data_IF_327934128619
#
_entry.id   IF_327934128619
#
_cell.length_a   1.000
_cell.length_b   1.000
_cell.length_c   1.000
_cell.angle_alpha   90.00
_cell.angle_beta   90.00
_cell.angle_gamma   90.00
#
_symmetry.space_group_name_H-M   'P 1'
#
loop_
_entity.id
_entity.type
_entity.pdbx_description
1 polymer ?
#
# COMPACT_ATOMS: atom_id res chain seq x y z
N UNK A 1 23.00 -23.88 -1.36
CA UNK A 1 21.58 -23.53 -1.91
C UNK A 1 20.89 -23.36 -0.72
N UNK A 2 20.92 -21.99 -0.20
CA UNK A 2 19.92 -21.46 1.01
C UNK A 2 18.18 -21.38 0.54
N UNK A 3 17.27 -22.41 0.72
CA UNK A 3 15.79 -22.53 0.73
C UNK A 3 15.80 -21.49 1.27
N UNK A 4 15.02 -20.70 0.88
CA UNK A 4 14.58 -18.79 1.69
C UNK A 4 13.30 -19.36 2.16
N UNK A 5 12.81 -19.60 3.18
CA UNK A 5 11.20 -20.08 3.85
C UNK A 5 10.18 -19.38 2.63
N UNK A 6 9.90 -20.38 1.52
CA UNK A 6 8.61 -20.21 0.72
C UNK A 6 7.68 -19.48 1.81
N UNK A 7 7.11 -18.30 0.26
CA UNK A 7 5.93 -17.85 1.28
C UNK A 7 5.15 -18.46 1.25
N UNK A 8 4.68 -19.10 2.38
CA UNK A 8 3.13 -19.93 2.45
C UNK A 8 2.26 -19.20 2.98
N UNK A 9 1.11 -19.55 2.25
CA UNK A 9 0.04 -19.11 2.53
C UNK A 9 -1.13 -20.08 2.21
N UNK A 10 -2.11 -19.94 3.32
CA UNK A 10 -3.47 -20.83 3.57
C UNK A 10 -4.36 -20.22 3.23
N UNK A 11 -4.74 -20.58 1.85
CA UNK A 11 -5.97 -20.15 1.08
C UNK A 11 -7.30 -20.79 0.69
N UNK A 12 -7.97 -19.91 0.94
CA UNK A 12 -9.40 -20.68 1.50
C UNK A 12 -10.70 -20.04 0.71
N UNK A 13 -11.79 -20.56 -0.19
CA UNK A 13 -11.74 -22.44 -0.84
C UNK A 13 -10.58 -22.50 -1.65
N UNK A 14 -9.94 -21.74 -2.39
CA UNK A 14 -8.73 -21.48 -3.70
C UNK A 14 -7.75 -20.73 -3.21
N UNK A 15 -6.70 -21.23 -4.04
CA UNK A 15 -5.44 -20.54 -4.38
C UNK A 15 -5.37 -18.98 -4.27
N UNK A 16 -6.31 -18.54 -5.40
CA UNK A 16 -7.01 -17.62 -6.11
C UNK A 16 -7.82 -16.32 -5.74
N UNK A 17 -8.24 -17.03 -4.57
CA UNK A 17 -9.69 -16.40 -4.14
C UNK A 17 -10.20 -16.78 -2.69
N UNK A 18 -10.83 -15.83 -1.68
CA UNK A 18 -11.72 -16.16 -0.37
C UNK A 18 -10.66 -15.49 0.55
N UNK A 19 -10.42 -16.58 1.56
CA UNK A 19 -9.71 -16.13 2.57
C UNK A 19 -8.39 -16.31 2.69
N UNK A 20 -7.32 -15.47 2.39
CA UNK A 20 -5.83 -16.03 2.66
C UNK A 20 -5.14 -15.73 4.37
N UNK A 21 -4.51 -16.43 4.49
CA UNK A 21 -3.51 -16.74 6.01
C UNK A 21 -1.84 -16.42 5.21
N UNK A 22 -0.95 -15.59 5.59
CA UNK A 22 0.23 -15.76 4.88
C UNK A 22 0.48 -14.98 3.48
N UNK A 23 1.86 -14.95 2.86
CA UNK A 23 1.72 -13.92 2.01
C UNK A 23 1.72 -14.63 0.45
N UNK A 24 0.42 -14.56 0.15
CA UNK A 24 -0.13 -14.72 -1.11
C UNK A 24 0.17 -13.85 -2.30
N UNK A 25 0.80 -14.07 -2.75
CA UNK A 25 1.37 -13.44 -4.31
C UNK A 25 0.52 -12.59 -5.63
N UNK A 26 -0.80 -13.32 -5.42
CA UNK A 26 -1.72 -13.27 -6.63
C UNK A 26 -2.93 -14.01 -5.82
N UNK A 27 -3.80 -12.56 -5.12
CA UNK A 27 -4.97 -13.13 -4.59
C UNK A 27 -6.15 -12.32 -4.68
N UNK A 28 -7.35 -12.31 -4.47
CA UNK A 28 -8.99 -12.04 -4.35
C UNK A 28 -9.72 -12.81 -3.38
N UNK A 29 -9.56 -11.26 -2.55
CA UNK A 29 -10.53 -11.27 -1.19
C UNK A 29 -10.13 -11.06 0.03
N UNK A 30 -9.96 -11.73 1.34
CA UNK A 30 -9.50 -11.07 2.61
C UNK A 30 -8.27 -11.79 2.67
N UNK A 31 -7.10 -10.96 2.85
CA UNK A 31 -5.98 -11.50 3.20
C UNK A 31 -5.50 -11.05 4.57
N UNK A 32 -5.07 -11.84 5.38
CA UNK A 32 -4.38 -11.57 6.89
C UNK A 32 -2.54 -11.67 6.38
N UNK A 33 -1.71 -11.03 6.36
CA UNK A 33 -0.37 -11.43 6.30
C UNK A 33 0.60 -10.73 7.85
N UNK A 34 1.35 -11.63 7.79
CA UNK A 34 2.99 -10.47 8.48
C UNK A 34 3.10 -9.59 7.67
N UNK A 35 4.06 -9.77 6.68
CA UNK A 35 4.56 -8.92 6.18
C UNK A 35 4.98 -8.96 4.46
N UNK A 36 4.89 -8.01 3.73
CA UNK A 36 4.47 -8.36 2.41
C UNK A 36 6.00 -8.81 1.68
N UNK A 37 6.28 -9.74 1.00
CA UNK A 37 7.47 -9.86 -0.20
C UNK A 37 7.19 -10.42 -1.63
N UNK A 38 7.53 -9.97 -2.60
CA UNK A 38 7.18 -10.42 -3.70
C UNK A 38 5.33 -10.52 -4.28
N UNK A 39 4.70 -9.66 -3.74
CA UNK A 39 3.23 -9.85 -4.07
C UNK A 39 3.28 -8.89 -5.27
N UNK A 40 2.26 -9.71 -6.19
CA UNK A 40 2.30 -9.41 -7.62
C UNK A 40 1.08 -8.51 -7.84
N UNK A 41 -0.23 -9.37 -7.20
CA UNK A 41 -1.79 -8.51 -7.18
C UNK A 41 -2.72 -8.57 -6.12
N UNK A 42 -2.87 -8.11 -5.58
CA UNK A 42 -4.05 -8.65 -4.86
C UNK A 42 -5.19 -7.45 -4.71
N UNK A 43 -6.41 -7.94 -4.73
CA UNK A 43 -7.81 -7.30 -5.01
C UNK A 43 -8.49 -7.84 -3.80
N UNK A 44 -8.95 -6.93 -3.18
CA UNK A 44 -9.76 -6.63 -1.68
C UNK A 44 -9.48 -6.29 -0.81
N UNK A 45 -9.49 -7.13 0.37
CA UNK A 45 -9.09 -6.66 1.99
C UNK A 45 -7.83 -7.13 2.41
N UNK A 46 -6.84 -6.09 2.45
CA UNK A 46 -5.38 -6.64 3.07
C UNK A 46 -5.02 -6.05 4.17
N UNK A 47 -4.13 -7.01 5.28
CA UNK A 47 -4.34 -6.76 6.46
C UNK A 47 -2.84 -7.04 6.33
N UNK A 48 -1.90 -5.93 6.70
CA UNK A 48 -0.33 -6.65 6.62
C UNK A 48 0.31 -5.77 8.30
N UNK A 49 0.79 -6.88 8.82
CA UNK A 49 1.34 -6.25 10.35
C UNK A 49 2.76 -6.00 10.45
N UNK A 50 3.53 -5.77 8.89
CA UNK A 50 4.65 -5.18 8.77
C UNK A 50 4.69 -4.43 7.43
N UNK A 51 5.73 -3.55 7.57
CA UNK A 51 6.41 -3.01 6.42
C UNK A 51 6.88 -3.95 5.29
N UNK A 52 6.15 -3.87 4.27
CA UNK A 52 6.67 -4.39 3.10
C UNK A 52 8.01 -4.93 2.92
N UNK A 53 8.78 -5.76 2.19
CA UNK A 53 9.85 -5.94 1.97
C UNK A 53 10.61 -5.29 0.60
N UNK A 54 11.92 -5.23 0.75
CA UNK A 54 12.44 -4.33 -0.54
C UNK A 54 12.34 -5.00 -1.80
N UNK A 55 12.00 -6.31 -1.72
CA UNK A 55 11.78 -7.39 -3.04
C UNK A 55 9.68 -7.08 -3.54
N UNK A 56 9.31 -6.31 -2.90
CA UNK A 56 7.65 -5.97 -3.03
C UNK A 56 7.61 -4.76 -4.27
N UNK A 57 8.33 -4.87 -5.09
CA UNK A 57 8.38 -3.11 -5.65
C UNK A 57 7.84 -3.08 -6.84
N UNK A 58 6.91 -4.44 -7.17
CA UNK A 58 5.88 -4.92 -8.41
C UNK A 58 4.05 -4.95 -7.90
N UNK A 59 4.15 -5.07 -6.77
CA UNK A 59 2.93 -5.13 -5.76
C UNK A 59 1.59 -4.32 -6.46
N UNK A 60 0.38 -4.71 -7.23
CA UNK A 60 -0.33 -4.00 -7.42
C UNK A 60 -1.63 -4.51 -6.13
N UNK A 61 -2.03 -3.85 -5.49
CA UNK A 61 -2.86 -3.32 -4.49
C UNK A 61 -4.48 -2.81 -4.73
N UNK A 62 -5.02 -3.13 -5.34
CA UNK A 62 -7.12 -3.01 -5.61
C UNK A 62 -7.63 -3.14 -4.38
N UNK A 63 -8.07 -1.62 -3.64
CA UNK A 63 -9.33 -2.25 -2.37
C UNK A 63 -8.93 -1.50 -1.49
N UNK A 64 -9.36 -2.23 -0.06
CA UNK A 64 -8.62 -1.75 0.90
C UNK A 64 -7.34 -2.44 1.65
N UNK A 65 -6.49 -1.58 2.64
CA UNK A 65 -5.39 -1.95 2.66
C UNK A 65 -5.35 -1.57 4.35
N UNK A 66 -5.04 -2.11 5.53
CA UNK A 66 -4.74 -2.22 6.87
C UNK A 66 -3.65 -2.44 7.06
N UNK A 67 -2.53 -1.55 7.76
CA UNK A 67 -1.10 -1.71 8.29
C UNK A 67 -0.29 -1.11 9.21
N UNK A 68 0.86 -1.54 9.42
CA UNK A 68 1.79 -0.47 10.20
C UNK A 68 2.28 0.25 9.14
N UNK A 69 2.72 0.23 7.90
CA UNK A 69 2.81 0.74 6.83
C UNK A 69 2.58 -0.22 5.56
N UNK A 70 1.29 -0.01 4.91
CA UNK A 70 0.53 -0.82 3.79
C UNK A 70 1.44 -0.01 2.84
N UNK A 71 1.56 -0.85 1.76
CA UNK A 71 2.52 -0.17 0.57
C UNK A 71 2.59 -1.13 -0.29
N UNK A 72 3.16 -0.85 -2.15
CA UNK A 72 3.17 -1.60 -3.20
C UNK A 72 4.02 -1.03 -4.14
N UNK A 73 3.82 -1.44 -5.68
CA UNK A 73 4.37 -0.54 -6.51
C UNK A 73 2.75 0.66 -7.10
N UNK A 74 1.53 -0.12 -6.78
CA UNK A 74 0.51 0.63 -7.51
C UNK A 74 -0.65 0.23 -6.31
N UNK A 75 -0.90 1.51 -5.18
CA UNK A 75 -2.02 1.24 -4.33
C UNK A 75 -3.74 1.95 -5.27
N UNK A 76 -4.50 1.23 -5.43
CA UNK A 76 -5.58 1.89 -5.94
C UNK A 76 -6.74 1.68 -4.48
N UNK A 77 -7.28 2.48 -3.69
CA UNK A 77 -8.40 1.95 -3.04
C UNK A 77 -8.43 2.72 -1.62
N UNK A 78 -8.59 2.26 -0.62
CA UNK A 78 -8.28 2.67 0.69
C UNK A 78 -7.25 2.23 1.41
N UNK A 79 -6.22 2.91 1.87
CA UNK A 79 -5.13 2.80 2.38
C UNK A 79 -5.07 3.20 3.75
N UNK A 80 -4.93 2.77 4.83
CA UNK A 80 -4.56 3.18 6.60
C UNK A 80 -3.56 2.42 6.86
N UNK A 81 -2.41 3.01 7.33
CA UNK A 81 -1.30 3.02 7.52
C UNK A 81 -1.33 3.57 9.37
N UNK A 82 -1.12 3.14 9.93
CA UNK A 82 -0.74 2.94 11.38
C UNK A 82 0.29 4.26 11.85
N UNK A 83 1.49 3.90 10.79
CA UNK A 83 2.47 4.78 10.86
C UNK A 83 2.43 5.94 9.65
N UNK A 84 2.18 5.33 8.65
CA UNK A 84 2.01 5.89 7.08
C UNK A 84 1.64 4.92 6.00
N UNK A 85 1.23 5.31 4.99
CA UNK A 85 0.67 4.45 3.66
C UNK A 85 1.73 5.01 2.13
N UNK A 86 2.25 4.14 1.67
CA UNK A 86 3.18 3.86 0.48
C UNK A 86 3.28 3.65 -0.59
N UNK A 87 3.45 4.07 -1.79
CA UNK A 87 3.77 3.50 -3.17
C UNK A 87 5.04 3.63 -3.33
N UNK A 88 5.96 2.85 -3.96
CA UNK A 88 6.65 3.18 -4.86
C UNK A 88 6.56 3.79 -6.39
N UNK A 89 5.77 3.89 -6.92
CA UNK A 89 5.02 4.24 -7.95
C UNK A 89 3.46 5.09 -7.83
N UNK A 90 2.64 4.74 -7.83
CA UNK A 90 1.32 5.24 -7.49
C UNK A 90 0.15 4.95 -6.73
N UNK A 91 0.19 6.11 -6.47
CA UNK A 91 -1.69 5.80 -5.26
C UNK A 91 -2.75 6.65 -5.22
N UNK A 92 -3.40 6.08 -5.46
CA UNK A 92 -5.15 6.41 -6.04
C UNK A 92 -6.24 6.06 -5.07
N UNK A 93 -6.67 7.28 -4.30
CA UNK A 93 -7.90 6.90 -3.53
C UNK A 93 -7.96 7.53 -1.96
N UNK A 94 -8.11 6.89 -1.08
CA UNK A 94 -7.97 7.59 0.02
C UNK A 94 -6.91 6.91 1.03
N UNK A 95 -5.83 7.63 1.33
CA UNK A 95 -4.68 7.67 1.96
C UNK A 95 -4.59 8.07 2.99
N UNK A 96 -4.58 7.37 4.21
CA UNK A 96 -4.39 7.87 5.52
C UNK A 96 -2.93 7.33 6.24
N UNK A 97 -2.29 7.94 6.99
CA UNK A 97 -0.77 7.85 7.60
C UNK A 97 -0.94 8.65 8.61
N UNK A 98 -0.31 7.82 10.28
CA UNK A 98 -0.73 8.78 11.61
C UNK A 98 0.84 9.24 11.07
N UNK A 99 2.10 9.47 10.46
CA UNK A 99 2.68 9.90 10.42
C UNK A 99 3.07 10.60 8.45
N UNK A 100 2.63 9.67 7.52
CA UNK A 100 2.45 10.52 6.66
C UNK A 100 1.91 9.55 5.84
N UNK A 101 2.04 10.31 4.45
CA UNK A 101 1.33 9.43 2.89
C UNK A 101 2.52 9.81 1.83
N UNK A 102 3.06 8.37 0.86
CA UNK A 102 4.35 8.51 -0.01
C UNK A 102 3.85 7.82 -1.21
N UNK A 103 3.88 8.58 -2.19
CA UNK A 103 4.14 8.10 -3.51
C UNK A 103 5.26 8.12 -4.20
N UNK A 104 6.14 7.19 -5.06
CA UNK A 104 7.22 7.13 -5.74
C UNK A 104 7.25 8.23 -6.73
N UNK A 105 5.96 8.58 -7.21
CA UNK A 105 5.27 9.01 -8.84
C UNK A 105 3.99 9.85 -8.39
N UNK A 106 3.00 9.21 -8.46
CA UNK A 106 1.67 10.23 -8.35
C UNK A 106 1.14 9.71 -7.04
N UNK A 107 0.48 11.08 -6.57
CA UNK A 107 -0.40 10.30 -5.75
C UNK A 107 -1.62 11.51 -5.55
N UNK A 108 -3.14 10.77 -5.67
CA UNK A 108 -4.18 11.40 -6.48
C UNK A 108 -5.33 10.94 -5.34
N UNK A 109 -5.74 11.90 -5.17
CA UNK A 109 -6.96 11.44 -3.78
C UNK A 109 -7.05 12.46 -2.80
N UNK A 110 -7.74 11.69 -1.87
CA UNK A 110 -7.43 12.21 -0.13
C UNK A 110 -6.50 11.47 0.56
N UNK A 111 -5.53 12.76 0.71
CA UNK A 111 -4.20 11.76 1.26
C UNK A 111 -3.77 12.75 2.99
N UNK A 112 -4.70 11.88 3.89
CA UNK A 112 -4.12 12.15 5.21
C UNK A 112 -2.61 11.80 6.04
N UNK A 113 -1.77 12.82 6.03
CA UNK A 113 -0.63 12.35 7.19
C UNK A 113 -0.59 12.86 8.02
N UNK A 114 -0.15 12.79 9.08
CA UNK A 114 -0.35 13.70 10.65
C UNK A 114 1.33 14.57 10.49
N UNK A 115 2.27 14.37 9.60
CA UNK A 115 3.27 15.48 9.49
C UNK A 115 2.80 16.03 7.90
N UNK A 116 2.90 14.97 6.95
CA UNK A 116 2.46 15.18 5.69
C UNK A 116 2.20 14.46 4.43
N UNK A 117 2.04 14.65 3.52
CA UNK A 117 1.68 13.73 1.99
C UNK A 117 2.79 13.92 0.87
N UNK A 118 3.56 13.56 0.20
CA UNK A 118 4.41 13.56 -0.69
C UNK A 118 4.78 12.50 -1.84
N UNK A 119 5.15 13.42 -2.73
CA UNK A 119 4.83 12.80 -3.86
C UNK A 119 6.68 12.99 -5.36
N UNK A 120 7.14 12.27 -5.57
CA UNK A 120 7.92 12.06 -6.04
C UNK A 120 7.73 12.91 -7.96
N UNK A 121 6.46 13.06 -8.28
CA UNK A 121 5.83 13.53 -9.43
C UNK A 121 5.13 14.68 -8.84
N UNK A 122 3.64 14.37 -9.04
CA UNK A 122 2.39 15.15 -8.91
C UNK A 122 1.34 15.07 -7.75
N UNK A 123 1.21 15.74 -7.20
CA UNK A 123 -0.14 15.34 -6.14
C UNK A 123 -1.35 16.09 -6.23
N UNK A 124 -2.19 15.49 -6.30
CA UNK A 124 -3.59 15.85 -6.86
C UNK A 124 -4.58 15.33 -6.16
N UNK A 125 -5.43 16.44 -5.46
CA UNK A 125 -6.66 16.24 -4.50
C UNK A 125 -6.58 17.17 -3.40
N UNK A 126 -7.46 16.52 -2.23
CA UNK A 126 -6.97 16.57 -0.95
C UNK A 126 -6.13 16.11 -0.28
N UNK A 127 -5.28 17.12 0.72
CA UNK A 127 -4.03 16.95 1.33
C UNK A 127 -4.08 17.23 2.69
N UNK A 128 -3.96 16.72 3.68
CA UNK A 128 -4.46 17.34 4.81
C UNK A 128 -2.63 16.20 5.59
N UNK A 129 -2.04 17.82 6.49
CA UNK A 129 -0.94 16.85 7.52
C UNK A 129 -0.22 18.43 7.73
N UNK A 130 0.44 18.37 8.85
CA UNK A 130 0.80 19.28 9.88
C UNK A 130 1.63 20.09 9.00
N UNK A 131 3.00 19.59 8.51
CA UNK A 131 4.01 20.31 7.99
C UNK A 131 3.41 20.31 6.32
N UNK A 132 2.39 20.29 5.63
CA UNK A 132 1.72 20.43 4.53
C UNK A 132 1.86 19.32 3.45
N UNK A 133 1.96 19.38 1.97
CA UNK A 133 2.65 18.38 0.96
C UNK A 133 3.35 19.06 0.10
N UNK A 134 3.97 18.06 -0.50
CA UNK A 134 4.82 18.40 -1.25
C UNK A 134 5.24 17.36 -2.41
N UNK A 135 5.36 17.92 -3.54
CA UNK A 135 5.62 17.22 -5.03
C UNK A 135 7.04 17.62 -5.78
N UNK A 136 7.51 16.75 -6.16
CA UNK A 136 8.92 17.09 -7.52
C UNK A 136 8.24 17.73 -8.53
N UNK A 137 6.65 17.60 -8.90
CA UNK A 137 6.20 18.41 -9.91
C UNK A 137 5.14 19.63 -9.50
N UNK A 138 3.85 18.78 -9.91
CA UNK A 138 2.80 19.52 -9.55
C UNK A 138 2.08 19.14 -8.49
N UNK A 139 1.60 20.19 -7.76
CA UNK A 139 0.63 19.97 -6.76
C UNK A 139 -0.61 20.64 -6.89
N UNK A 140 -1.66 20.07 -7.40
CA UNK A 140 -3.32 20.30 -7.54
C UNK A 140 -4.24 20.25 -6.45
N UNK A 141 -4.51 21.00 -5.85
CA UNK A 141 -5.87 21.00 -4.96
C UNK A 141 -6.19 21.42 -3.91
N UNK A 142 -6.48 20.87 -2.59
CA UNK A 142 -6.21 21.77 -1.49
C UNK A 142 -5.73 21.00 -0.73
#
# INVERSE_FOLDING_TARGET
>A
MTQGLNAQSLDIPSRRWGVSFGNSKEFTGLRFNFRDSQVRRVTGINITLWTPRKDNTEAVVSGLSLGLIPGGAQMKGIHIGLLGAGATANMTGVNLGLLGVGAGENLTGINIGGLGAGAGKNITGLNIGFFGAGAGEDVTGI
#
